data_IF_217161478045
#
_entry.id   IF_217161478045
#
_cell.length_a   1.000
_cell.length_b   1.000
_cell.length_c   1.000
_cell.angle_alpha   90.00
_cell.angle_beta   90.00
_cell.angle_gamma   90.00
#
_symmetry.space_group_name_H-M   'P 1'
#
loop_
_entity.id
_entity.type
_entity.pdbx_description
1 polymer ?
#
# COMPACT_ATOMS: atom_id res chain seq x y z
N UNK A 1 13.40 0.01 -20.11
CA UNK A 1 12.71 -1.86 -20.00
C UNK A 1 14.33 -2.32 -19.08
N UNK A 2 14.78 -1.51 -18.18
CA UNK A 2 16.08 -2.35 -17.80
C UNK A 2 15.92 -1.35 -16.17
N UNK A 3 15.73 0.13 -15.98
CA UNK A 3 16.07 0.15 -14.34
C UNK A 3 15.96 -0.27 -13.25
N UNK A 4 14.45 -1.21 -13.34
CA UNK A 4 14.11 -1.90 -12.08
C UNK A 4 15.26 -3.16 -11.74
N UNK A 5 15.66 -3.78 -13.35
CA UNK A 5 16.90 -5.09 -13.45
C UNK A 5 18.18 -4.34 -13.25
N UNK A 6 18.85 -2.59 -13.15
CA UNK A 6 19.65 -2.56 -12.85
C UNK A 6 19.85 -1.97 -11.28
N UNK A 7 17.99 -1.25 -10.71
CA UNK A 7 18.21 -1.10 -9.53
C UNK A 7 19.01 -2.36 -8.66
N UNK A 8 18.42 -3.85 -9.01
CA UNK A 8 18.23 -4.93 -8.46
C UNK A 8 19.96 -5.61 -8.87
N UNK A 9 20.29 -5.35 -9.71
CA UNK A 9 21.22 -5.74 -10.14
C UNK A 9 23.30 -5.22 -10.56
N UNK A 10 23.05 -3.69 -9.97
CA UNK A 10 24.27 -3.21 -9.91
C UNK A 10 24.56 -2.98 -8.66
N UNK A 11 24.39 -3.78 -7.52
CA UNK A 11 24.86 -3.17 -6.17
C UNK A 11 26.28 -3.68 -5.65
N UNK A 12 26.88 -4.86 -6.64
CA UNK A 12 28.08 -5.38 -6.48
C UNK A 12 28.93 -4.68 -6.40
N UNK A 13 28.96 -3.58 -7.85
CA UNK A 13 30.02 -2.79 -7.96
C UNK A 13 29.75 -1.57 -7.35
N UNK A 14 28.83 -1.02 -6.36
CA UNK A 14 28.73 -0.07 -5.49
C UNK A 14 30.18 -0.44 -4.43
N UNK A 15 29.19 -1.68 -3.54
CA UNK A 15 29.62 -2.42 -2.78
C UNK A 15 32.07 -2.29 -2.68
N UNK A 16 31.99 -2.29 -4.17
CA UNK A 16 33.69 -2.29 -4.19
C UNK A 16 34.13 -0.51 -4.75
N UNK A 17 33.15 -0.15 -4.87
CA UNK A 17 33.68 1.28 -4.77
C UNK A 17 33.78 2.41 -3.54
N UNK A 18 32.99 1.93 -2.71
CA UNK A 18 32.51 2.30 -1.29
C UNK A 18 34.33 2.05 -0.17
N UNK A 19 33.93 0.34 -0.71
CA UNK A 19 35.40 -0.15 0.03
C UNK A 19 36.59 0.69 -0.13
N UNK A 20 36.83 0.66 -1.47
CA UNK A 20 37.94 1.57 -2.30
C UNK A 20 38.21 2.99 -1.77
N UNK A 21 37.23 3.49 -1.40
CA UNK A 21 36.86 4.76 -0.68
C UNK A 21 37.13 5.10 0.72
N UNK A 22 36.86 3.66 1.62
CA UNK A 22 37.30 3.95 3.08
C UNK A 22 38.26 3.33 3.35
N UNK A 23 39.30 2.59 2.50
CA UNK A 23 40.30 2.33 2.51
C UNK A 23 41.52 3.34 2.33
N UNK A 24 41.23 4.39 1.42
CA UNK A 24 41.74 5.65 1.13
C UNK A 24 41.68 6.54 1.60
N UNK A 25 40.90 6.24 2.70
CA UNK A 25 40.27 7.28 3.55
C UNK A 25 40.96 7.42 5.49
N UNK A 26 41.34 6.08 5.39
CA UNK A 26 42.56 5.97 6.21
C UNK A 26 41.93 6.05 8.31
N UNK A 27 40.52 6.32 8.14
CA UNK A 27 39.52 6.18 9.64
C UNK A 27 39.67 5.30 10.08
N UNK A 28 40.51 5.08 11.32
CA UNK A 28 39.99 3.87 12.31
C UNK A 28 38.86 4.54 13.16
N UNK A 29 37.93 3.58 13.48
CA UNK A 29 36.86 3.43 14.56
C UNK A 29 37.27 4.13 15.78
N UNK A 30 36.52 4.90 16.68
CA UNK A 30 36.99 5.22 17.35
C UNK A 30 35.91 4.64 18.61
N UNK A 31 35.77 4.52 20.03
CA UNK A 31 35.47 3.53 21.01
C UNK A 31 34.22 3.65 21.21
N UNK A 32 33.32 4.83 20.64
CA UNK A 32 31.89 5.32 20.90
C UNK A 32 31.53 4.31 20.05
N UNK A 33 31.58 3.56 19.21
CA UNK A 33 30.87 2.37 18.58
C UNK A 33 30.52 1.52 19.05
N UNK A 34 31.36 0.76 19.87
CA UNK A 34 31.70 -0.39 20.52
C UNK A 34 30.89 -0.39 21.41
N UNK A 35 30.22 0.70 22.15
CA UNK A 35 29.49 0.42 23.63
C UNK A 35 27.79 0.70 23.05
N UNK A 36 27.48 1.05 21.67
CA UNK A 36 26.45 0.89 20.77
C UNK A 36 25.57 -0.25 20.35
N UNK A 37 26.79 -1.12 20.15
CA UNK A 37 26.56 -2.64 19.56
C UNK A 37 26.32 -3.74 20.46
N UNK A 38 26.91 -3.02 21.76
CA UNK A 38 26.86 -4.02 22.82
C UNK A 38 25.49 -3.67 23.83
N UNK A 39 25.36 -2.68 23.40
CA UNK A 39 23.80 -2.68 23.99
C UNK A 39 22.99 -2.84 22.69
N UNK A 40 22.87 -3.06 21.88
CA UNK A 40 22.10 -3.58 21.20
C UNK A 40 22.19 -5.11 20.81
N UNK A 41 23.13 -5.90 21.33
CA UNK A 41 23.00 -6.99 21.38
C UNK A 41 22.74 -7.53 22.20
N UNK A 42 22.74 -6.97 23.47
CA UNK A 42 21.91 -7.02 24.97
C UNK A 42 20.77 -7.31 25.02
N UNK A 43 20.25 -6.25 24.45
CA UNK A 43 18.62 -5.84 23.92
C UNK A 43 18.38 -7.18 23.22
N UNK A 44 18.70 -7.07 22.04
CA UNK A 44 18.24 -8.25 21.45
C UNK A 44 18.33 -9.62 21.76
N UNK A 45 19.13 -9.89 22.26
CA UNK A 45 19.45 -11.36 23.39
C UNK A 45 18.49 -11.36 24.12
N UNK A 46 17.88 -10.54 25.21
CA UNK A 46 17.57 -10.36 26.15
C UNK A 46 15.52 -10.89 25.87
N UNK A 47 15.56 -9.87 24.70
CA UNK A 47 14.00 -10.12 23.71
C UNK A 47 13.69 -11.50 23.32
N UNK A 48 14.65 -11.96 22.44
CA UNK A 48 14.42 -13.25 21.78
C UNK A 48 14.53 -14.42 22.85
N UNK A 49 15.24 -14.26 24.02
CA UNK A 49 15.62 -15.40 25.23
C UNK A 49 13.81 -15.40 26.01
N UNK A 50 13.27 -13.80 25.90
CA UNK A 50 12.18 -14.01 26.86
C UNK A 50 10.69 -14.86 25.89
N UNK A 51 10.88 -14.25 24.65
CA UNK A 51 9.76 -15.08 23.39
C UNK A 51 10.28 -16.21 23.44
N UNK A 52 11.57 -16.73 23.23
CA UNK A 52 11.25 -18.53 23.44
C UNK A 52 11.20 -18.79 24.53
N UNK A 53 11.06 -18.46 26.10
CA UNK A 53 10.57 -18.79 26.96
C UNK A 53 8.81 -19.04 27.07
N UNK A 54 8.01 -18.14 26.45
CA UNK A 54 6.77 -17.93 26.36
C UNK A 54 6.24 -18.97 25.38
N UNK A 55 7.28 -19.19 24.14
CA UNK A 55 6.43 -20.10 23.55
C UNK A 55 6.78 -21.53 23.92
N UNK A 56 7.64 -22.08 24.49
CA UNK A 56 7.89 -22.78 25.41
C UNK A 56 6.59 -23.52 26.19
N UNK A 57 6.43 -22.33 27.45
CA UNK A 57 5.44 -22.12 28.14
C UNK A 57 3.65 -22.48 27.28
N UNK A 58 3.88 -21.73 26.79
CA UNK A 58 2.53 -22.14 25.52
C UNK A 58 2.36 -23.35 25.06
N UNK A 59 3.25 -24.14 24.63
CA UNK A 59 3.30 -25.04 23.69
C UNK A 59 3.24 -26.70 25.08
N UNK A 60 3.30 -25.91 26.25
CA UNK A 60 3.54 -27.02 27.11
C UNK A 60 2.32 -27.22 27.48
N UNK A 61 1.45 -26.28 27.80
CA UNK A 61 0.43 -26.36 27.95
C UNK A 61 -1.19 -26.85 27.06
N UNK A 62 -0.26 -26.50 25.77
CA UNK A 62 -1.36 -26.80 24.74
C UNK A 62 -1.08 -28.25 24.87
N UNK A 63 0.07 -28.98 24.78
CA UNK A 63 0.33 -30.38 24.61
C UNK A 63 -0.60 -31.39 25.53
N UNK A 64 -0.54 -30.46 27.27
CA UNK A 64 -1.10 -31.26 28.59
C UNK A 64 -2.83 -31.50 28.01
N UNK A 65 -3.21 -30.08 27.41
CA UNK A 65 -4.72 -30.50 27.41
C UNK A 65 -5.37 -31.34 26.42
N UNK A 66 -4.17 -31.49 25.26
CA UNK A 66 -4.87 -32.58 24.47
C UNK A 66 -4.72 -33.86 24.58
N UNK A 67 -4.14 -34.17 25.95
CA UNK A 67 -4.39 -35.91 26.09
C UNK A 67 -5.12 -36.09 27.21
N UNK A 68 -5.93 -35.18 27.77
CA UNK A 68 -7.02 -35.77 28.73
C UNK A 68 -8.62 -35.73 28.02
N UNK A 69 -8.77 -36.07 26.92
CA UNK A 69 -10.39 -36.34 26.24
C UNK A 69 -10.41 -37.97 26.15
N UNK A 70 -11.80 -38.26 26.66
CA UNK A 70 -11.99 -39.75 26.68
C UNK A 70 -12.05 -39.68 25.31
N UNK A 71 -12.56 -40.91 24.93
CA UNK A 71 -12.64 -41.53 23.35
C UNK A 71 -14.57 -41.38 23.61
N UNK A 72 -14.44 -41.16 22.29
CA UNK A 72 -15.84 -41.40 22.25
C UNK A 72 -16.57 -42.51 21.16
N UNK A 73 -17.08 -43.28 21.30
CA UNK A 73 -17.28 -44.84 20.88
C UNK A 73 -18.72 -44.43 19.70
N UNK A 74 -18.79 -45.73 18.81
CA UNK A 74 -19.81 -45.34 18.08
C UNK A 74 -21.21 -45.79 18.49
N UNK A 75 -22.10 -45.86 17.17
CA UNK A 75 -23.48 -45.92 16.95
C UNK A 75 -24.62 -46.71 17.40
N UNK A 76 -25.89 -46.39 17.08
CA UNK A 76 -26.29 -47.46 16.63
C UNK A 76 -27.92 -46.36 15.79
N UNK A 77 -27.92 -47.01 14.22
CA UNK A 77 -29.08 -46.96 13.29
C UNK A 77 -29.81 -47.58 14.03
N UNK A 78 -31.62 -46.97 13.63
CA UNK A 78 -32.73 -47.46 13.23
C UNK A 78 -33.75 -46.63 12.68
N UNK A 79 -34.09 -47.41 11.39
CA UNK A 79 -35.17 -47.20 10.69
C UNK A 79 -36.47 -47.23 11.16
N UNK A 80 -37.79 -46.52 10.66
CA UNK A 80 -39.17 -46.57 10.51
C UNK A 80 -39.78 -45.82 9.54
N UNK A 81 -40.84 -45.90 8.67
CA UNK A 81 -41.07 -45.21 7.51
C UNK A 81 -42.77 -44.56 7.61
N UNK A 82 -42.92 -43.72 6.84
CA UNK A 82 -44.33 -43.16 6.53
C UNK A 82 -45.22 -41.90 7.23
N UNK A 83 -45.97 -41.42 6.98
CA UNK A 83 -46.72 -40.51 5.85
C UNK A 83 -47.59 -39.70 6.25
N UNK A 84 -47.90 -38.58 5.29
CA UNK A 84 -48.66 -37.80 4.57
C UNK A 84 -48.17 -36.33 5.22
N UNK A 85 -48.39 -35.26 4.64
CA UNK A 85 -48.96 -33.93 4.21
C UNK A 85 -49.90 -33.18 5.60
N UNK A 86 -49.25 -31.91 5.15
CA UNK A 86 -50.23 -31.21 4.96
C UNK A 86 -50.03 -29.36 4.50
N UNK A 87 -50.28 -28.69 3.83
CA UNK A 87 -49.77 -26.91 3.36
C UNK A 87 -50.24 -26.57 4.58
N UNK A 88 -49.38 -25.06 4.63
CA UNK A 88 -49.90 -23.68 4.64
C UNK A 88 -48.62 -22.39 4.25
N UNK A 89 -49.10 -21.47 3.70
CA UNK A 89 -48.37 -20.80 3.15
C UNK A 89 -47.81 -19.80 4.26
N UNK A 90 -46.66 -19.13 4.07
CA UNK A 90 -46.26 -17.77 4.12
C UNK A 90 -44.83 -17.26 3.81
N UNK A 91 -44.92 -16.32 2.83
CA UNK A 91 -44.26 -15.31 2.60
C UNK A 91 -43.15 -14.85 3.39
N UNK A 92 -41.92 -14.89 3.27
CA UNK A 92 -40.69 -14.06 3.87
C UNK A 92 -39.42 -13.77 2.97
N UNK A 93 -39.42 -12.82 2.13
CA UNK A 93 -38.22 -12.24 1.30
C UNK A 93 -36.95 -13.16 2.03
N UNK A 94 -36.62 -14.34 1.46
CA UNK A 94 -34.97 -14.34 1.88
C UNK A 94 -34.47 -13.48 1.21
N UNK A 95 -33.07 -12.82 1.68
CA UNK A 95 -32.13 -12.02 1.40
C UNK A 95 -31.20 -13.18 0.46
N UNK A 96 -30.74 -12.66 -1.09
CA UNK A 96 -29.93 -13.41 -2.16
C UNK A 96 -28.71 -13.90 -1.09
N UNK A 97 -28.35 -15.58 -0.82
CA UNK A 97 -27.21 -15.42 -0.69
C UNK A 97 -26.05 -14.95 -1.13
N UNK A 98 -25.17 -14.67 -0.82
CA UNK A 98 -23.50 -14.34 -1.40
C UNK A 98 -23.43 -15.54 -2.35
N UNK A 99 -23.11 -15.30 -3.53
CA UNK A 99 -22.91 -15.99 -4.42
C UNK A 99 -21.32 -16.22 -4.15
N UNK A 100 -20.84 -17.65 -3.76
CA UNK A 100 -19.95 -18.52 -3.60
C UNK A 100 -19.13 -18.71 -4.88
N UNK A 101 -19.19 -17.84 -6.02
CA UNK A 101 -18.73 -17.69 -7.31
C UNK A 101 -17.06 -17.06 -7.38
N UNK A 102 -17.16 -16.10 -5.88
CA UNK A 102 -16.17 -15.11 -6.31
C UNK A 102 -15.04 -15.44 -5.34
N UNK A 103 -15.18 -16.17 -3.97
CA UNK A 103 -13.97 -17.05 -3.59
C UNK A 103 -12.99 -17.68 -3.75
N UNK A 104 -13.84 -18.10 -5.54
CA UNK A 104 -13.15 -19.19 -6.26
C UNK A 104 -11.64 -18.97 -7.06
N UNK A 105 -12.25 -17.34 -7.37
CA UNK A 105 -11.62 -16.99 -8.41
C UNK A 105 -10.20 -16.88 -8.26
N UNK A 106 -9.77 -15.92 -7.64
CA UNK A 106 -8.16 -15.85 -7.04
C UNK A 106 -7.84 -17.48 -6.80
N UNK A 107 -8.45 -18.32 -6.71
CA UNK A 107 -8.02 -19.57 -6.19
C UNK A 107 -7.89 -20.48 -7.36
N UNK A 108 -8.74 -20.26 -8.13
CA UNK A 108 -8.72 -21.11 -9.44
C UNK A 108 -7.30 -20.43 -10.49
N UNK A 109 -7.25 -18.85 -10.49
CA UNK A 109 -6.46 -18.38 -10.84
C UNK A 109 -5.11 -18.86 -11.10
N UNK A 110 -3.92 -18.88 -11.75
CA UNK A 110 -2.59 -19.02 -11.04
C UNK A 110 -1.39 -17.58 -10.82
N UNK A 111 -0.68 -18.19 -10.28
CA UNK A 111 0.03 -16.45 -9.85
C UNK A 111 0.11 -15.88 -10.90
N UNK A 112 0.46 -16.36 -12.28
CA UNK A 112 0.74 -15.28 -13.26
C UNK A 112 -0.72 -14.40 -13.71
N UNK A 113 -1.99 -15.65 -13.64
CA UNK A 113 -3.08 -14.59 -14.08
C UNK A 113 -3.68 -14.01 -13.10
N UNK A 114 -3.50 -13.94 -11.88
CA UNK A 114 -3.68 -12.58 -11.03
C UNK A 114 -2.79 -11.85 -11.19
N UNK A 115 -1.36 -11.50 -11.65
CA UNK A 115 -0.35 -10.78 -11.33
C UNK A 115 -0.83 -10.16 -13.05
N UNK A 116 -1.18 -10.47 -14.21
CA UNK A 116 -1.70 -10.19 -15.10
C UNK A 116 -3.14 -9.31 -15.25
N UNK A 117 -3.92 -9.82 -14.45
CA UNK A 117 -5.04 -9.25 -13.85
C UNK A 117 -5.44 -7.80 -13.23
N UNK A 118 -4.50 -7.55 -12.17
CA UNK A 118 -3.94 -6.69 -11.49
C UNK A 118 -3.19 -5.39 -12.31
N UNK A 119 -2.42 -6.09 -13.04
CA UNK A 119 -1.75 -4.91 -14.12
C UNK A 119 -2.71 -4.49 -15.28
N UNK A 120 -3.33 -5.17 -15.54
CA UNK A 120 -4.78 -4.80 -16.56
C UNK A 120 -5.55 -3.82 -15.71
N UNK A 121 -5.96 -4.18 -14.54
CA UNK A 121 -7.05 -3.04 -13.57
C UNK A 121 -6.22 -2.25 -13.24
N UNK A 122 -4.72 -1.78 -12.99
CA UNK A 122 -4.12 -0.92 -12.70
C UNK A 122 -4.01 0.01 -13.88
N UNK A 123 -3.47 -0.54 -15.34
CA UNK A 123 -3.36 0.07 -16.53
C UNK A 123 -4.58 0.84 -17.49
N UNK A 124 -5.66 0.20 -16.94
CA UNK A 124 -6.78 0.41 -16.76
C UNK A 124 -7.59 2.01 -16.03
N UNK A 125 -7.15 1.85 -14.69
CA UNK A 125 -7.69 2.83 -14.07
C UNK A 125 -6.16 3.93 -14.51
N UNK A 126 -4.97 4.15 -14.52
CA UNK A 126 -4.14 4.96 -15.38
C UNK A 126 -4.08 5.11 -16.54
N UNK A 127 -5.10 4.67 -17.25
CA UNK A 127 -5.36 5.51 -18.89
C UNK A 127 -7.10 6.07 -18.29
N UNK A 128 -7.82 5.77 -17.68
CA UNK A 128 -8.56 6.22 -17.59
C UNK A 128 -8.97 7.52 -17.57
N UNK A 129 -7.87 8.46 -17.34
CA UNK A 129 -8.11 9.81 -17.83
C UNK A 129 -6.84 10.25 -18.46
N UNK A 130 -6.83 11.35 -18.76
CA UNK A 130 -5.95 12.56 -19.85
C UNK A 130 -4.86 12.83 -18.90
N UNK A 131 -3.54 12.66 -18.89
CA UNK A 131 -2.24 13.03 -18.42
C UNK A 131 -2.48 14.96 -17.91
N UNK A 132 -2.54 14.84 -17.01
CA UNK A 132 -2.29 16.84 -16.63
C UNK A 132 -4.36 16.81 -16.88
N UNK A 133 -4.90 15.70 -16.43
CA UNK A 133 -6.40 16.09 -16.05
C UNK A 133 -6.52 17.03 -15.05
N UNK A 134 -7.27 18.32 -14.81
CA UNK A 134 -7.38 19.02 -13.74
C UNK A 134 -8.52 18.33 -12.54
N UNK A 135 -8.01 18.42 -11.22
CA UNK A 135 -8.94 17.96 -10.34
C UNK A 135 -9.32 18.80 -9.02
N UNK A 136 -8.47 19.53 -9.53
CA UNK A 136 -8.64 21.31 -8.34
C UNK A 136 -8.88 22.09 -9.02
N UNK A 137 -9.54 23.31 -9.11
CA UNK A 137 -9.21 24.81 -9.56
C UNK A 137 -9.77 26.03 -8.71
N UNK A 138 -8.91 26.50 -8.48
CA UNK A 138 -9.40 28.23 -7.53
C UNK A 138 -9.27 29.50 -8.88
N UNK A 139 -10.18 30.45 -8.71
CA UNK A 139 -10.11 31.68 -9.21
C UNK A 139 -8.99 32.21 -8.95
N UNK A 140 -8.33 32.83 -10.23
CA UNK A 140 -7.12 33.71 -9.80
C UNK A 140 -7.28 34.79 -8.96
N UNK A 141 -8.59 35.16 -8.49
CA UNK A 141 -9.12 36.34 -7.46
C UNK A 141 -8.70 36.05 -6.10
N UNK A 142 -8.66 34.31 -5.70
CA UNK A 142 -8.09 33.97 -4.93
C UNK A 142 -6.82 33.99 -4.51
N UNK A 143 -5.97 34.18 -5.54
CA UNK A 143 -4.12 34.64 -5.20
C UNK A 143 -3.92 36.08 -4.38
N UNK A 144 -4.47 37.05 -4.31
CA UNK A 144 -4.86 38.17 -4.31
C UNK A 144 -4.95 37.94 -2.31
N UNK A 145 -3.67 38.36 -1.77
CA UNK A 145 -3.42 38.87 -0.48
C UNK A 145 -4.52 39.01 0.42
N UNK A 146 -5.26 38.80 1.25
CA UNK A 146 -6.54 38.94 2.36
C UNK A 146 -7.65 38.94 1.19
N UNK A 147 -7.49 37.45 0.51
CA UNK A 147 -8.93 37.58 -0.28
C UNK A 147 -10.38 36.81 0.19
N UNK A 148 -9.89 36.51 1.75
CA UNK A 148 -10.88 35.46 2.32
C UNK A 148 -10.09 34.16 1.87
N UNK A 149 -9.19 33.73 2.41
CA UNK A 149 -8.20 32.07 2.17
C UNK A 149 -9.06 30.92 1.96
N UNK A 150 -9.08 30.37 1.13
CA UNK A 150 -9.68 28.69 1.67
C UNK A 150 -9.05 27.58 1.91
N UNK A 151 -9.45 27.84 3.34
CA UNK A 151 -8.76 26.75 4.60
C UNK A 151 -7.88 25.41 3.88
N UNK A 152 -7.21 24.95 4.35
CA UNK A 152 -6.33 23.91 4.13
C UNK A 152 -7.51 22.37 4.28
N UNK A 153 -8.09 22.44 5.00
CA UNK A 153 -9.13 21.64 5.26
C UNK A 153 -10.30 21.39 4.05
N UNK A 154 -10.82 22.74 3.52
CA UNK A 154 -11.83 22.90 2.39
C UNK A 154 -10.87 22.40 1.52
N UNK A 155 -9.63 23.02 1.09
CA UNK A 155 -9.29 22.25 -0.27
C UNK A 155 -8.84 21.05 -0.53
N UNK A 156 -8.43 20.03 0.40
CA UNK A 156 -8.02 18.98 0.42
C UNK A 156 -9.34 18.08 0.41
N UNK A 157 -10.70 18.59 1.40
CA UNK A 157 -11.98 17.80 1.14
C UNK A 157 -12.10 18.09 -0.17
N UNK A 158 -11.76 19.39 -0.67
CA UNK A 158 -12.93 19.71 -2.11
C UNK A 158 -11.86 18.29 -3.37
N UNK A 159 -10.60 18.51 -2.80
CA UNK A 159 -9.61 17.99 -3.64
C UNK A 159 -9.84 15.78 -3.62
N UNK A 160 -10.03 15.52 -2.37
CA UNK A 160 -10.99 14.15 -2.14
C UNK A 160 -12.02 14.11 -3.18
N UNK A 161 -12.62 14.69 -3.08
CA UNK A 161 -14.23 14.50 -3.24
C UNK A 161 -14.28 14.11 -5.05
N UNK A 162 -13.71 15.08 -5.66
CA UNK A 162 -13.03 15.86 -7.02
C UNK A 162 -12.60 13.89 -7.60
N UNK A 163 -11.42 14.02 -6.65
CA UNK A 163 -10.91 12.16 -7.09
C UNK A 163 -11.83 11.21 -7.01
N UNK A 164 -12.39 10.84 -5.95
CA UNK A 164 -13.89 10.13 -5.34
C UNK A 164 -14.98 9.70 -6.27
N UNK A 165 -15.17 11.30 -7.11
CA UNK A 165 -15.87 11.35 -8.40
C UNK A 165 -15.40 10.80 -9.23
N UNK A 166 -14.14 11.45 -9.48
CA UNK A 166 -13.41 10.89 -10.98
C UNK A 166 -12.91 9.58 -10.86
N UNK A 167 -12.36 8.54 -9.83
CA UNK A 167 -12.10 7.49 -9.99
C UNK A 167 -13.32 6.29 -8.98
N UNK A 168 -13.91 6.67 -8.53
CA UNK A 168 -15.29 5.48 -8.26
C UNK A 168 -14.36 4.69 -7.59
N UNK A 169 -15.09 2.89 -8.18
CA UNK A 169 -14.94 1.93 -7.37
C UNK A 169 -13.62 1.06 -8.19
N UNK A 170 -12.61 2.29 -9.04
CA UNK A 170 -11.23 1.68 -9.78
C UNK A 170 -10.54 1.63 -8.33
N UNK A 171 -10.73 2.33 -6.90
CA UNK A 171 -9.30 2.69 -6.09
C UNK A 171 -10.18 2.24 -4.90
N UNK A 172 -9.92 1.80 -3.62
CA UNK A 172 -10.03 1.57 -2.64
C UNK A 172 -10.49 2.54 -1.83
N UNK A 173 -11.50 2.75 -0.77
CA UNK A 173 -11.91 3.99 0.54
C UNK A 173 -10.38 4.26 0.80
N UNK A 174 -9.48 3.35 1.12
CA UNK A 174 -8.34 3.50 1.79
C UNK A 174 -7.12 4.34 0.72
N UNK A 175 -7.45 4.56 -0.32
CA UNK A 175 -6.75 5.19 -1.17
C UNK A 175 -6.93 6.88 -1.10
N UNK A 176 -8.69 7.05 -0.73
CA UNK A 176 -8.57 8.45 -0.66
C UNK A 176 -8.64 8.89 1.24
N UNK A 177 -8.58 8.30 2.10
CA UNK A 177 -8.09 8.12 3.32
C UNK A 177 -6.69 8.44 3.71
N UNK A 178 -5.71 7.56 3.05
CA UNK A 178 -4.59 7.96 2.67
C UNK A 178 -3.47 8.99 2.60
N UNK A 179 -4.61 9.22 1.26
CA UNK A 179 -4.04 10.37 0.48
C UNK A 179 -4.77 11.73 1.77
N UNK A 180 -5.60 11.48 2.13
CA UNK A 180 -6.44 12.48 2.97
C UNK A 180 -5.46 12.79 4.31
N UNK A 181 -4.87 11.34 4.97
CA UNK A 181 -3.84 11.65 5.71
C UNK A 181 -2.31 12.16 6.08
N UNK A 182 -2.37 11.83 4.71
CA UNK A 182 -1.30 12.74 3.94
C UNK A 182 -1.34 14.10 4.05
N UNK A 183 -2.65 14.78 3.54
CA UNK A 183 -2.77 16.06 3.76
C UNK A 183 -2.64 16.81 4.67
N UNK A 184 -3.07 16.19 6.03
CA UNK A 184 -2.92 16.97 7.46
C UNK A 184 -1.31 17.18 7.82
N UNK A 185 -0.64 16.50 7.14
CA UNK A 185 1.33 17.07 7.29
C UNK A 185 1.80 18.03 6.28
N UNK A 186 0.84 17.40 4.89
CA UNK A 186 1.48 18.19 4.19
C UNK A 186 0.25 18.72 3.06
N UNK A 187 0.06 20.28 3.59
CA UNK A 187 -0.87 20.62 3.41
C UNK A 187 -1.43 21.35 2.16
N UNK A 188 -2.62 21.06 1.53
CA UNK A 188 -2.86 22.18 -0.22
C UNK A 188 -3.17 23.23 0.66
N UNK A 189 -2.52 23.90 0.02
CA UNK A 189 -2.43 25.50 0.41
C UNK A 189 -2.47 26.39 -0.71
N UNK A 190 -3.11 28.00 -0.44
CA UNK A 190 -2.92 28.80 -1.73
C UNK A 190 -1.70 29.46 -1.05
N UNK A 191 -0.25 29.57 -1.71
CA UNK A 191 0.72 30.09 -1.39
C UNK A 191 1.46 31.51 -1.92
N UNK A 192 1.29 32.40 -1.50
CA UNK A 192 1.82 33.99 -1.97
C UNK A 192 2.37 34.00 -3.55
N UNK A 193 3.16 32.90 -3.49
CA UNK A 193 4.32 33.10 -4.63
C UNK A 193 4.21 31.85 -5.91
N UNK A 194 3.87 30.75 -5.08
CA UNK A 194 3.60 29.20 -5.65
C UNK A 194 2.15 29.35 -6.33
N UNK A 195 1.17 30.07 -5.75
CA UNK A 195 -0.13 29.57 -5.95
C UNK A 195 -0.56 28.67 -5.01
N UNK A 196 -1.72 28.20 -5.67
CA UNK A 196 -2.78 26.78 -5.22
C UNK A 196 -1.73 25.69 -5.38
N UNK A 197 -0.57 24.97 -4.13
CA UNK A 197 0.07 24.06 -4.42
C UNK A 197 -0.12 22.97 -3.36
N UNK A 198 0.51 22.25 -3.21
CA UNK A 198 0.87 20.95 -1.80
C UNK A 198 2.11 21.13 -1.74
N UNK A 199 2.24 21.20 -0.41
CA UNK A 199 3.50 21.58 0.78
C UNK A 199 4.11 20.63 1.15
N UNK A 200 5.32 19.90 0.79
CA UNK A 200 6.10 19.56 1.66
C UNK A 200 6.75 19.96 3.01
N UNK A 201 6.07 19.64 4.20
CA UNK A 201 6.19 19.76 5.27
C UNK A 201 6.69 18.71 6.07
N UNK A 202 6.09 17.63 6.57
CA UNK A 202 6.69 16.69 7.52
C UNK A 202 7.81 16.12 6.83
N UNK A 203 8.57 15.58 7.85
CA UNK A 203 10.35 15.02 7.70
C UNK A 203 9.36 13.67 7.56
N UNK A 204 8.81 12.92 8.43
CA UNK A 204 8.41 11.57 7.60
C UNK A 204 8.21 11.72 5.96
N UNK A 205 8.88 11.00 5.29
CA UNK A 205 9.00 11.19 4.16
C UNK A 205 8.20 10.15 3.74
N UNK A 206 7.65 9.12 4.41
CA UNK A 206 6.39 8.42 4.14
C UNK A 206 4.97 8.56 3.97
N UNK A 207 4.79 9.93 4.48
CA UNK A 207 3.62 11.21 4.33
C UNK A 207 3.46 11.48 2.80
N UNK A 208 4.73 11.96 2.49
CA UNK A 208 4.90 12.53 1.30
C UNK A 208 4.44 11.64 -0.16
N UNK A 209 4.91 10.04 -0.13
CA UNK A 209 4.27 8.85 -1.05
C UNK A 209 2.86 9.28 -1.69
N UNK A 210 1.89 9.19 -1.25
CA UNK A 210 0.39 9.52 -1.54
C UNK A 210 0.53 10.37 -2.62
N UNK A 211 1.51 11.24 -2.70
CA UNK A 211 1.00 12.45 -3.04
C UNK A 211 1.24 12.33 -4.74
N UNK A 212 1.95 11.18 -5.22
CA UNK A 212 2.97 10.76 -6.35
C UNK A 212 2.43 11.19 -7.37
N UNK A 213 0.38 11.43 -7.78
CA UNK A 213 -0.23 11.10 -8.63
C UNK A 213 -0.34 12.55 -9.05
N UNK A 214 -0.43 13.30 -8.02
CA UNK A 214 -0.70 15.39 -8.01
C UNK A 214 0.69 15.85 -8.56
N UNK A 215 0.19 16.79 -9.25
CA UNK A 215 1.09 18.04 -9.87
C UNK A 215 0.18 19.28 -9.72
N UNK A 216 1.19 20.28 -9.89
CA UNK A 216 0.55 21.72 -10.16
C UNK A 216 0.86 22.07 -11.82
N UNK A 217 0.03 22.83 -11.93
CA UNK A 217 0.06 23.26 -13.46
C UNK A 217 1.15 23.80 -14.30
N UNK A 218 1.18 24.85 -12.94
CA UNK A 218 2.78 26.08 -13.25
C UNK A 218 3.21 25.73 -12.02
N UNK A 219 4.47 26.23 -11.96
CA UNK A 219 5.41 26.26 -10.36
C UNK A 219 5.23 28.02 -9.81
N UNK A 220 4.98 28.97 -10.65
CA UNK A 220 4.36 30.07 -10.25
C UNK A 220 2.85 30.28 -9.87
N UNK A 221 2.54 31.45 -9.53
CA UNK A 221 0.87 31.65 -9.50
C UNK A 221 -0.21 30.57 -10.03
N UNK A 222 0.37 29.56 -9.73
CA UNK A 222 -0.63 28.18 -9.90
C UNK A 222 -2.02 28.63 -9.34
N UNK A 223 -3.12 27.99 -10.33
CA UNK A 223 -4.48 27.92 -9.80
C UNK A 223 -5.07 26.46 -9.80
N UNK A 224 -4.08 25.27 -10.24
CA UNK A 224 -4.43 24.27 -10.85
C UNK A 224 -3.98 22.89 -10.35
N UNK A 225 -4.65 21.93 -9.74
CA UNK A 225 -3.68 20.65 -9.28
C UNK A 225 -4.36 19.69 -10.55
N UNK A 226 -3.12 18.92 -10.63
CA UNK A 226 -3.78 18.20 -11.78
C UNK A 226 -3.28 16.64 -11.65
N UNK A 227 -3.63 15.81 -12.47
CA UNK A 227 -2.98 14.20 -11.81
C UNK A 227 -2.07 13.89 -13.15
N UNK A 228 -1.71 12.74 -12.99
CA UNK A 228 -0.37 12.49 -13.99
C UNK A 228 -0.09 11.19 -14.42
N UNK A 229 -0.43 10.59 -15.32
CA UNK A 229 -0.50 8.90 -15.84
C UNK A 229 1.06 8.97 -17.12
N UNK A 230 1.89 9.95 -16.68
CA UNK A 230 3.12 9.59 -17.92
C UNK A 230 4.45 8.88 -17.31
N UNK A 231 4.35 8.11 -15.84
CA UNK A 231 5.27 7.55 -14.88
C UNK A 231 5.08 6.10 -15.98
N UNK A 232 6.73 5.64 -15.57
CA UNK A 232 6.57 4.04 -16.46
C UNK A 232 6.40 3.53 -14.88
N UNK A 233 5.85 2.16 -15.55
CA UNK A 233 5.33 1.22 -14.14
C UNK A 233 5.00 -0.25 -14.61
N UNK A 234 5.63 -0.79 -13.63
CA UNK A 234 5.83 -2.49 -13.97
C UNK A 234 5.18 -3.11 -12.65
N UNK A 235 4.43 -4.67 -12.96
CA UNK A 235 4.10 -5.69 -11.79
C UNK A 235 5.93 -5.77 -11.53
N UNK A 236 5.43 -5.92 -9.69
CA UNK A 236 6.62 -6.61 -9.23
C UNK A 236 6.52 -8.05 -8.44
N UNK A 237 7.18 -8.77 -8.52
CA UNK A 237 7.20 -10.06 -7.74
C UNK A 237 7.36 -9.48 -6.46
N UNK A 238 6.44 -9.18 -5.54
CA UNK A 238 6.51 -8.85 -3.79
C UNK A 238 7.15 -10.13 -3.43
N UNK A 239 6.12 -11.57 -3.83
CA UNK A 239 6.13 -12.75 -2.79
C UNK A 239 7.61 -13.16 -2.57
N UNK A 240 8.07 -13.17 -3.97
CA UNK A 240 9.20 -14.24 -4.22
C UNK A 240 10.70 -12.90 -3.73
N UNK A 241 10.59 -11.81 -4.15
CA UNK A 241 11.52 -11.10 -4.65
C UNK A 241 11.67 -9.85 -3.51
N UNK A 242 10.33 -8.49 -3.51
CA UNK A 242 10.13 -7.64 -2.79
C UNK A 242 10.22 -7.89 -1.22
N UNK A 243 9.55 -8.72 -0.92
CA UNK A 243 9.37 -8.72 0.57
C UNK A 243 11.13 -9.66 1.65
N UNK A 244 11.68 -9.89 0.25
CA UNK A 244 13.26 -10.56 0.70
C UNK A 244 14.10 -9.27 0.54
N UNK A 245 13.58 -8.14 0.22
CA UNK A 245 15.25 -7.53 -0.36
C UNK A 245 15.23 -6.67 0.82
N UNK A 246 16.88 -6.28 0.97
CA UNK A 246 17.44 -5.65 2.09
C UNK A 246 16.60 -4.51 2.51
N UNK A 247 16.14 -3.26 1.49
CA UNK A 247 15.89 -1.64 1.18
C UNK A 247 14.12 -2.02 1.75
N UNK A 248 13.77 -2.25 0.55
CA UNK A 248 12.40 -2.07 0.47
C UNK A 248 11.31 -3.49 1.20
N UNK A 249 12.18 -4.62 1.00
CA UNK A 249 10.90 -5.77 1.72
C UNK A 249 10.10 -5.78 3.01
N UNK A 250 10.57 -4.26 3.88
CA UNK A 250 9.98 -4.07 5.02
C UNK A 250 8.96 -3.07 5.22
N UNK A 251 8.81 -2.70 3.83
CA UNK A 251 8.01 -1.57 3.62
C UNK A 251 6.03 -1.98 3.64
N UNK A 252 6.00 -3.29 3.34
CA UNK A 252 4.82 -4.00 3.43
C UNK A 252 4.80 -5.18 4.53
N UNK A 253 4.26 -4.87 5.35
CA UNK A 253 4.00 -5.59 6.46
C UNK A 253 2.72 -5.90 6.94
N UNK A 254 1.71 -4.85 6.29
CA UNK A 254 0.33 -4.95 6.80
C UNK A 254 -0.19 -6.52 5.57
N UNK A 255 0.39 -7.21 4.93
CA UNK A 255 -0.11 -7.97 4.19
C UNK A 255 0.66 -9.66 4.49
N UNK A 256 -0.23 -10.49 4.90
CA UNK A 256 0.38 -11.98 5.05
C UNK A 256 1.02 -12.17 3.23
N UNK A 257 1.98 -12.06 2.82
CA UNK A 257 2.26 -12.63 1.30
C UNK A 257 2.18 -14.21 0.88
N UNK A 258 2.60 -14.68 1.89
CA UNK A 258 2.84 -16.59 2.02
C UNK A 258 1.44 -16.55 1.68
N UNK A 259 0.41 -16.38 2.35
CA UNK A 259 -0.68 -16.77 2.22
C UNK A 259 -1.80 -16.19 1.89
N UNK A 260 -2.17 -15.04 2.08
CA UNK A 260 -2.79 -13.90 1.05
C UNK A 260 -2.53 -13.53 -0.62
N UNK A 261 -3.66 -13.58 -1.17
CA UNK A 261 -3.67 -14.07 -2.36
C UNK A 261 -4.36 -12.67 -2.94
N UNK A 262 -5.08 -11.81 -2.49
CA UNK A 262 -5.98 -10.57 -2.36
C UNK A 262 -5.06 -9.08 -2.90
N UNK A 263 -3.55 -9.99 -2.83
CA UNK A 263 -3.06 -8.48 -2.88
C UNK A 263 -1.93 -8.72 -3.97
N UNK A 264 -1.52 -7.95 -4.69
CA UNK A 264 -0.48 -7.52 -5.92
C UNK A 264 -0.01 -6.27 -6.01
N UNK A 265 1.57 -6.27 -6.49
CA UNK A 265 2.20 -4.91 -6.06
C UNK A 265 3.03 -4.28 -7.51
N UNK A 266 2.53 -2.86 -7.92
CA UNK A 266 2.87 -2.63 -9.02
C UNK A 266 4.07 -1.39 -8.61
N UNK A 267 5.24 -1.28 -8.93
CA UNK A 267 6.18 -0.72 -9.51
C UNK A 267 5.97 1.13 -10.47
N UNK A 268 6.27 1.96 -9.81
CA UNK A 268 6.18 3.16 -10.49
C UNK A 268 7.51 3.65 -10.43
N UNK A 269 8.29 4.44 -11.97
CA UNK A 269 9.60 5.10 -11.50
C UNK A 269 9.13 6.30 -12.12
N UNK A 270 9.38 6.75 -11.46
CA UNK A 270 9.41 8.79 -11.63
C UNK A 270 11.05 9.77 -11.48
N UNK A 271 11.90 8.88 -11.73
CA UNK A 271 13.80 8.90 -11.78
C UNK A 271 13.68 9.87 -12.48
N UNK A 272 13.33 10.17 -13.66
CA UNK A 272 13.55 10.75 -15.01
C UNK A 272 12.11 12.07 -14.85
N UNK A 273 11.23 12.30 -13.96
CA UNK A 273 10.23 12.96 -14.36
C UNK A 273 10.20 14.67 -13.74
N UNK A 274 10.17 15.42 -14.42
CA UNK A 274 9.57 16.92 -13.78
C UNK A 274 8.45 17.25 -13.55
N UNK A 275 8.11 17.20 -11.85
CA UNK A 275 7.13 17.24 -11.24
C UNK A 275 7.31 18.91 -11.09
N UNK A 276 6.30 19.62 -10.64
CA UNK A 276 6.27 21.17 -10.44
C UNK A 276 6.27 21.35 -8.32
N UNK A 277 5.91 20.23 -7.71
CA UNK A 277 5.98 20.12 -6.76
C UNK A 277 7.51 18.43 -6.38
N UNK A 278 7.47 18.14 -5.26
CA UNK A 278 8.79 17.53 -4.98
C UNK A 278 7.96 16.14 -5.40
N UNK A 279 9.42 15.42 -6.43
CA UNK A 279 8.82 14.09 -6.69
C UNK A 279 9.57 12.72 -5.85
N UNK A 280 8.80 11.83 -5.84
CA UNK A 280 9.35 10.74 -5.25
C UNK A 280 9.91 10.09 -6.38
N UNK A 281 11.11 9.28 -6.26
CA UNK A 281 12.07 8.49 -7.14
C UNK A 281 11.21 7.29 -7.97
N UNK A 282 11.26 5.90 -7.06
CA UNK A 282 10.18 4.63 -7.01
C UNK A 282 9.40 4.72 -5.90
N UNK A 283 8.35 4.55 -6.32
CA UNK A 283 7.08 4.10 -5.13
C UNK A 283 7.15 2.49 -5.78
N UNK A 284 6.29 1.90 -4.62
CA UNK A 284 5.37 0.31 -4.74
C UNK A 284 4.17 0.76 -4.11
N UNK A 285 3.37 0.58 -5.30
CA UNK A 285 1.52 0.34 -4.79
C UNK A 285 0.98 -1.15 -4.06
N UNK A 286 0.34 -1.03 -3.41
CA UNK A 286 -0.39 -2.06 -3.60
C UNK A 286 -1.90 -2.19 -3.99
N UNK A 287 -2.16 -3.23 -4.82
CA UNK A 287 -3.63 -3.65 -5.47
C UNK A 287 -4.04 -4.70 -4.73
N UNK A 288 -5.66 -4.10 -4.99
CA UNK A 288 -6.30 -5.73 -3.99
C UNK A 288 -7.71 -5.79 -4.84
N UNK A 289 -8.30 -6.90 -4.46
CA UNK A 289 -8.89 -7.57 -5.12
C UNK A 289 -9.98 -7.74 -4.30
N UNK A 290 -11.46 -7.12 -4.50
CA UNK A 290 -12.51 -7.22 -3.79
C UNK A 290 -13.43 -7.74 -4.09
N UNK A 291 -13.02 -9.23 -3.32
CA UNK A 291 -14.14 -10.04 -3.38
C UNK A 291 -15.80 -9.91 -3.30
N UNK A 292 -16.41 -8.79 -2.80
CA UNK A 292 -17.67 -8.03 -3.11
C UNK A 292 -18.05 -7.68 -4.02
N UNK A 293 -17.20 -6.86 -5.19
CA UNK A 293 -17.33 -6.33 -6.31
C UNK A 293 -16.56 -6.98 -7.63
N UNK A 294 -15.88 -8.16 -7.48
CA UNK A 294 -15.16 -9.54 -8.01
C UNK A 294 -14.32 -8.69 -9.13
N UNK A 295 -12.87 -7.34 -8.56
CA UNK A 295 -12.21 -6.76 -9.39
C UNK A 295 -11.20 -6.21 -8.66
N UNK A 296 -9.98 -6.07 -9.02
CA UNK A 296 -8.66 -5.41 -8.47
C UNK A 296 -8.78 -3.91 -8.13
N UNK A 297 -8.36 -3.28 -7.56
CA UNK A 297 -8.42 -1.89 -6.90
C UNK A 297 -6.88 -1.15 -6.73
N UNK A 298 -6.92 -0.35 -7.22
CA UNK A 298 -5.72 0.52 -6.35
C UNK A 298 -5.58 0.62 -5.32
N UNK A 299 -4.91 0.59 -4.01
CA UNK A 299 -4.96 1.01 -2.57
C UNK A 299 -4.04 2.01 -2.27
N UNK A 300 -4.71 2.59 -0.95
CA UNK A 300 -3.18 4.05 -0.37
C UNK A 300 -2.36 3.27 0.45
N UNK A 301 -2.08 1.72 0.20
CA UNK A 301 -0.80 1.49 0.63
C UNK A 301 0.32 1.59 -0.52
N UNK A 302 1.12 2.49 0.06
CA UNK A 302 2.44 2.74 -0.84
C UNK A 302 3.42 3.13 -0.05
N UNK A 303 4.32 2.44 -0.48
CA UNK A 303 5.75 2.30 -0.43
C UNK A 303 6.89 2.90 -0.79
N UNK A 304 8.38 2.83 -0.45
CA UNK A 304 9.33 3.46 -1.45
C UNK A 304 10.39 4.89 -1.05
N UNK A 305 10.98 5.21 -1.97
CA UNK A 305 11.93 5.94 -1.95
C UNK A 305 12.21 6.96 -2.64
N UNK A 306 12.63 8.59 -1.92
CA UNK A 306 12.20 9.77 -2.35
C UNK A 306 13.84 9.66 -2.99
#
# INVERSE_FOLDING_TARGET
MNRFKEFFGNISIFQKRVEREIEAKGIKPTEGVKKLELSRQVLRNTVIGVLILICLVFLGLSYFNNKNKPPTTATPTTTKKSSQADKANNDTSSPSKPSKASSDHLIKASAKERAEEATEAFKAWYTSYANRDVILEINQELLKEGSGGTSPIELSTKLINNLKAKFGDKVTDGFYSSLQSSFNFNPVVVDGTKGLTIVKQNDDQTQWLNTWLLDTDKTEKNTKITIRNDFSYQWVDWRNKGQHDQKVGKIFKNVDWDNDLSYEVIGVDMTGSSKNIDSNKIIFIQMHYNDKIGKWQVTGNVGGAM
#
